data_IF_316966530588
#
_entry.id   IF_316966530588
#
_cell.length_a   1.000
_cell.length_b   1.000
_cell.length_c   1.000
_cell.angle_alpha   90.00
_cell.angle_beta   90.00
_cell.angle_gamma   90.00
#
_symmetry.space_group_name_H-M   'P 1'
#
loop_
_entity.id
_entity.type
_entity.pdbx_description
1 polymer ?
#
# COMPACT_ATOMS: atom_id res chain seq x y z
N UNK A 1 6.41 -21.27 -24.52
CA UNK A 1 5.97 -21.42 -23.08
C UNK A 1 5.57 -22.22 -22.00
N UNK A 2 6.38 -22.34 -20.96
CA UNK A 2 5.77 -23.85 -20.23
C UNK A 2 4.65 -23.76 -19.63
N UNK A 3 3.67 -24.52 -19.68
CA UNK A 3 2.47 -24.59 -19.56
C UNK A 3 2.46 -24.80 -17.84
N UNK A 4 2.11 -23.85 -16.97
CA UNK A 4 2.43 -24.38 -15.16
C UNK A 4 0.98 -24.09 -15.07
N UNK A 5 0.30 -24.91 -14.58
CA UNK A 5 -1.16 -25.16 -14.16
C UNK A 5 -1.32 -25.92 -12.88
N UNK A 6 -2.20 -24.72 -11.88
CA UNK A 6 -2.16 -24.59 -10.48
C UNK A 6 -2.99 -26.24 -10.39
N UNK A 7 -3.11 -27.05 -9.56
CA UNK A 7 -3.41 -28.34 -8.98
C UNK A 7 -4.81 -27.56 -7.89
N UNK A 8 -5.78 -28.70 -8.03
CA UNK A 8 -6.89 -28.27 -7.33
C UNK A 8 -6.31 -28.03 -5.69
N UNK A 9 -5.47 -28.83 -5.41
CA UNK A 9 -4.79 -28.99 -3.83
C UNK A 9 -4.24 -27.32 -3.90
N UNK A 10 -3.27 -27.07 -4.64
CA UNK A 10 -2.64 -25.76 -4.73
C UNK A 10 -4.02 -24.42 -4.66
N UNK A 11 -4.43 -24.75 -5.59
CA UNK A 11 -6.02 -23.39 -5.19
C UNK A 11 -6.45 -23.89 -3.84
N UNK A 12 -6.65 -25.02 -2.97
CA UNK A 12 -6.97 -24.55 -1.76
C UNK A 12 -6.35 -24.05 -0.71
N UNK A 13 -5.30 -24.29 -1.32
CA UNK A 13 -4.27 -23.41 -0.14
C UNK A 13 -3.90 -21.86 -0.44
N UNK A 14 -4.45 -21.59 -1.89
CA UNK A 14 -4.44 -20.33 -2.08
C UNK A 14 -5.83 -19.14 -1.79
N UNK A 15 -6.89 -20.11 -1.79
CA UNK A 15 -8.09 -19.39 -1.91
C UNK A 15 -9.03 -19.57 -2.93
N UNK A 16 -8.46 -20.07 -3.88
CA UNK A 16 -9.16 -19.91 -5.02
C UNK A 16 -9.88 -21.09 -5.36
N UNK A 17 -11.07 -21.07 -6.30
CA UNK A 17 -12.47 -22.07 -6.46
C UNK A 17 -11.67 -23.12 -6.93
N UNK A 18 -11.67 -24.57 -6.63
CA UNK A 18 -11.19 -25.72 -7.49
C UNK A 18 -11.64 -25.48 -8.83
N UNK A 19 -11.13 -26.10 -10.21
CA UNK A 19 -11.61 -26.33 -10.97
C UNK A 19 -12.45 -28.20 -11.22
N UNK A 20 -13.62 -28.07 -11.35
CA UNK A 20 -14.43 -28.78 -11.57
C UNK A 20 -13.97 -30.06 -12.52
N UNK A 21 -14.21 -30.99 -13.16
CA UNK A 21 -14.00 -32.46 -13.66
C UNK A 21 -15.09 -31.42 -15.56
N UNK A 22 -15.83 -31.28 -15.23
CA UNK A 22 -17.19 -31.15 -16.22
C UNK A 22 -16.65 -29.24 -16.89
N UNK A 23 -15.40 -28.77 -16.79
CA UNK A 23 -15.18 -27.36 -16.94
C UNK A 23 -14.55 -27.77 -18.03
N UNK A 24 -14.66 -26.32 -19.20
CA UNK A 24 -14.56 -26.45 -20.41
C UNK A 24 -12.55 -25.65 -20.34
N UNK A 25 -11.68 -25.82 -20.45
CA UNK A 25 -10.46 -24.87 -20.43
C UNK A 25 -10.94 -24.43 -22.51
N UNK A 26 -10.73 -23.58 -22.12
CA UNK A 26 -10.46 -22.69 -23.43
C UNK A 26 -8.88 -21.85 -23.34
N UNK A 27 -8.36 -21.95 -24.83
CA UNK A 27 -7.16 -20.95 -24.85
C UNK A 27 -7.68 -19.86 -25.70
N UNK A 28 -7.33 -18.35 -25.24
CA UNK A 28 -7.58 -17.55 -26.11
C UNK A 28 -6.38 -17.31 -26.57
N UNK A 29 -5.17 -16.89 -26.18
CA UNK A 29 -3.80 -16.63 -26.85
C UNK A 29 -2.69 -17.35 -26.05
N UNK A 30 -1.66 -17.83 -26.68
CA UNK A 30 -0.64 -18.27 -26.34
C UNK A 30 -0.68 -18.38 -24.87
N UNK A 31 -0.89 -17.12 -24.14
CA UNK A 31 -0.42 -16.86 -22.62
C UNK A 31 -1.74 -16.67 -21.78
N UNK A 32 -2.91 -17.13 -22.18
CA UNK A 32 -3.97 -16.58 -21.67
C UNK A 32 -5.35 -17.55 -22.11
N UNK A 33 -5.36 -18.15 -20.74
CA UNK A 33 -6.51 -19.02 -20.70
C UNK A 33 -7.92 -18.91 -20.28
N UNK A 34 -9.22 -19.40 -20.15
CA UNK A 34 -10.42 -19.69 -19.59
C UNK A 34 -10.66 -21.04 -19.45
N UNK A 35 -11.41 -20.82 -18.43
CA UNK A 35 -12.32 -22.12 -18.05
C UNK A 35 -13.64 -21.96 -17.55
N UNK A 36 -14.91 -22.59 -18.61
CA UNK A 36 -16.29 -22.38 -18.91
C UNK A 36 -16.95 -23.64 -17.62
N UNK A 37 -18.03 -22.84 -17.06
CA UNK A 37 -18.87 -23.86 -16.36
C UNK A 37 -20.30 -23.93 -17.03
N UNK A 38 -20.58 -24.65 -17.95
CA UNK A 38 -22.03 -24.50 -18.51
C UNK A 38 -22.05 -23.66 -19.42
N UNK A 39 -22.21 -22.41 -19.24
CA UNK A 39 -22.67 -20.88 -20.09
C UNK A 39 -21.54 -20.10 -19.33
N UNK A 40 -20.99 -19.86 -18.38
CA UNK A 40 -20.57 -18.98 -17.47
C UNK A 40 -18.49 -19.04 -17.88
N UNK A 41 -18.14 -18.06 -18.12
CA UNK A 41 -16.39 -18.26 -18.00
C UNK A 41 -16.18 -17.62 -16.16
N UNK A 42 -15.88 -18.97 -15.58
CA UNK A 42 -15.61 -18.74 -13.96
C UNK A 42 -14.08 -18.06 -13.31
N UNK A 43 -13.04 -18.85 -14.75
CA UNK A 43 -11.62 -17.96 -14.06
C UNK A 43 -10.69 -17.95 -15.45
N UNK A 44 -9.53 -17.27 -15.39
CA UNK A 44 -8.75 -16.53 -16.48
C UNK A 44 -7.76 -16.97 -15.46
N UNK A 45 -6.43 -17.47 -16.51
CA UNK A 45 -5.08 -17.63 -16.29
C UNK A 45 -4.75 -17.32 -17.28
N UNK A 46 -3.67 -16.01 -16.53
CA UNK A 46 -2.30 -15.53 -17.20
C UNK A 46 -0.85 -15.86 -16.92
N UNK A 47 -0.53 -15.74 -17.68
CA UNK A 47 1.13 -16.41 -17.72
C UNK A 47 2.06 -15.75 -18.41
N UNK A 48 3.77 -15.45 -18.10
CA UNK A 48 4.33 -15.07 -18.75
C UNK A 48 5.57 -15.96 -18.00
N UNK A 49 7.07 -15.61 -18.61
CA UNK A 49 8.19 -16.22 -17.87
C UNK A 49 8.11 -15.93 -16.73
N UNK A 50 7.90 -14.75 -16.09
CA UNK A 50 8.01 -14.89 -14.83
C UNK A 50 6.48 -14.44 -13.74
N UNK A 51 5.81 -14.83 -14.63
CA UNK A 51 4.20 -13.93 -13.55
C UNK A 51 3.29 -15.85 -14.07
N UNK A 52 2.09 -15.39 -13.14
CA UNK A 52 0.99 -15.83 -12.79
C UNK A 52 0.26 -15.60 -12.38
N UNK A 53 -1.22 -15.88 -13.00
CA UNK A 53 -2.35 -14.83 -12.76
C UNK A 53 -3.25 -15.52 -12.48
N UNK A 54 -4.31 -15.84 -11.71
CA UNK A 54 -5.21 -16.75 -11.88
C UNK A 54 -6.74 -15.50 -11.21
N UNK A 55 -7.86 -15.52 -11.61
CA UNK A 55 -8.49 -14.73 -11.05
C UNK A 55 -10.00 -15.27 -11.18
N UNK A 56 -10.50 -15.04 -10.41
CA UNK A 56 -11.94 -15.34 -10.64
C UNK A 56 -13.06 -15.02 -11.22
N UNK A 57 -13.71 -15.49 -12.01
CA UNK A 57 -14.62 -14.11 -12.84
C UNK A 57 -16.49 -15.05 -12.89
N UNK A 58 -16.94 -14.57 -13.46
CA UNK A 58 -18.51 -14.83 -13.88
C UNK A 58 -18.99 -13.60 -15.12
N UNK A 59 -18.80 -14.52 -16.14
CA UNK A 59 -19.06 -14.13 -17.51
C UNK A 59 -20.08 -14.47 -18.25
N UNK A 60 -20.95 -14.61 -18.47
CA UNK A 60 -22.03 -15.30 -19.70
C UNK A 60 -21.80 -15.42 -20.70
N UNK A 61 -21.24 -16.49 -21.25
CA UNK A 61 -21.03 -16.89 -22.98
C UNK A 61 -22.22 -17.25 -23.49
N UNK A 62 -21.66 -17.50 -25.01
CA UNK A 62 -22.84 -18.64 -25.86
C UNK A 62 -22.37 -19.45 -25.01
N UNK A 63 -23.46 -20.86 -26.12
CA UNK A 63 -23.10 -22.30 -25.88
C UNK A 63 -22.10 -22.63 -26.60
N UNK A 64 -21.55 -21.50 -27.99
CA UNK A 64 -20.60 -22.17 -28.88
C UNK A 64 -18.90 -21.39 -28.63
N UNK A 65 -19.63 -20.38 -27.15
CA UNK A 65 -18.38 -20.15 -26.57
C UNK A 65 -17.41 -19.16 -27.68
N UNK A 66 -18.34 -18.29 -28.38
CA UNK A 66 -17.28 -17.53 -28.95
C UNK A 66 -17.84 -15.98 -28.82
N UNK A 67 -18.48 -15.97 -27.90
CA UNK A 67 -19.27 -14.15 -27.80
C UNK A 67 -19.45 -14.62 -26.25
N UNK A 68 -19.18 -13.47 -25.88
CA UNK A 68 -19.18 -12.68 -23.95
C UNK A 68 -20.84 -12.33 -24.35
N UNK A 69 -21.55 -12.76 -23.16
CA UNK A 69 -22.99 -12.24 -23.53
C UNK A 69 -22.92 -11.17 -22.12
N UNK A 70 -23.85 -10.02 -22.67
CA UNK A 70 -23.82 -8.99 -21.86
C UNK A 70 -24.67 -9.07 -20.15
N UNK A 71 -24.08 -8.91 -19.42
CA UNK A 71 -24.86 -8.85 -17.96
C UNK A 71 -26.51 -8.24 -17.63
N UNK A 72 -26.26 -7.15 -18.78
CA UNK A 72 -27.69 -6.34 -18.58
C UNK A 72 -28.54 -6.59 -19.82
N UNK A 73 -30.07 -6.18 -20.24
CA UNK A 73 -30.54 -6.02 -20.73
C UNK A 73 -30.48 -5.06 -22.23
N UNK A 74 -29.42 -4.06 -21.23
CA UNK A 74 -28.23 -2.79 -22.09
C UNK A 74 -27.14 -2.79 -22.88
N UNK A 75 -26.88 -3.97 -22.55
CA UNK A 75 -25.40 -4.59 -22.94
C UNK A 75 -25.26 -5.31 -24.46
N UNK A 76 -24.00 -4.93 -24.85
CA UNK A 76 -24.09 -5.48 -26.25
C UNK A 76 -23.34 -6.79 -26.38
N UNK A 77 -23.52 -7.80 -26.59
CA UNK A 77 -22.55 -9.09 -26.91
C UNK A 77 -21.33 -8.64 -27.41
N UNK A 78 -20.09 -9.42 -27.29
CA UNK A 78 -18.96 -8.89 -27.55
C UNK A 78 -18.37 -10.42 -27.69
N UNK A 79 -17.50 -10.49 -29.30
CA UNK A 79 -16.90 -11.27 -29.91
C UNK A 79 -16.06 -11.79 -28.57
N UNK A 80 -15.56 -13.33 -28.10
CA UNK A 80 -14.54 -13.61 -27.15
C UNK A 80 -12.84 -13.06 -28.00
N UNK A 81 -12.70 -12.11 -27.71
CA UNK A 81 -11.32 -12.08 -27.97
C UNK A 81 -10.24 -11.86 -26.88
N UNK A 82 -8.73 -11.55 -27.24
CA UNK A 82 -8.03 -11.93 -25.66
C UNK A 82 -8.14 -10.23 -25.45
N UNK A 83 -8.77 -8.92 -25.82
CA UNK A 83 -9.04 -7.55 -25.38
C UNK A 83 -10.57 -7.86 -24.56
N UNK A 84 -11.38 -8.54 -25.13
CA UNK A 84 -12.60 -8.59 -24.29
C UNK A 84 -12.86 -9.37 -23.11
N UNK A 85 -11.75 -10.44 -22.82
CA UNK A 85 -11.84 -11.13 -21.77
C UNK A 85 -10.42 -10.98 -20.77
N UNK A 86 -9.69 -10.05 -21.18
CA UNK A 86 -9.17 -9.13 -19.92
C UNK A 86 -9.80 -8.05 -19.55
N UNK A 87 -10.58 -7.71 -20.06
CA UNK A 87 -12.11 -6.38 -19.85
C UNK A 87 -13.08 -7.04 -18.65
N UNK A 88 -12.93 -8.42 -19.07
CA UNK A 88 -14.15 -8.66 -17.76
C UNK A 88 -13.86 -8.31 -16.38
N UNK A 89 -14.17 -7.63 -15.71
CA UNK A 89 -14.19 -7.39 -14.40
C UNK A 89 -14.51 -8.44 -13.19
N UNK A 90 -12.95 -8.88 -13.02
CA UNK A 90 -12.74 -10.12 -11.78
C UNK A 90 -13.48 -10.12 -10.35
N UNK A 91 -13.60 -11.12 -9.84
CA UNK A 91 -14.34 -11.44 -8.75
C UNK A 91 -13.70 -12.04 -7.74
N UNK A 92 -14.29 -12.07 -6.17
CA UNK A 92 -13.71 -13.40 -5.77
C UNK A 92 -12.09 -13.14 -5.64
N UNK A 93 -11.59 -13.94 -4.74
CA UNK A 93 -10.07 -14.45 -3.85
C UNK A 93 -9.19 -14.61 -5.73
N UNK A 94 -8.10 -13.42 -5.62
CA UNK A 94 -7.05 -14.10 -6.87
C UNK A 94 -5.74 -14.22 -6.40
N UNK A 95 -4.77 -15.16 -7.14
CA UNK A 95 -4.07 -15.55 -6.63
C UNK A 95 -3.11 -14.76 -8.02
N UNK A 96 -1.84 -13.78 -7.31
CA UNK A 96 -1.09 -13.32 -8.14
C UNK A 96 0.40 -13.77 -8.09
N UNK A 97 1.69 -14.09 -8.88
CA UNK A 97 3.01 -14.42 -8.56
C UNK A 97 3.88 -13.78 -9.58
N UNK A 98 4.72 -12.88 -9.63
CA UNK A 98 5.21 -12.03 -10.47
C UNK A 98 6.91 -12.20 -9.99
N UNK A 99 8.10 -12.99 -10.62
CA UNK A 99 9.20 -13.02 -9.63
C UNK A 99 9.75 -12.68 -8.16
N UNK A 100 9.08 -14.05 -7.88
CA UNK A 100 9.42 -14.67 -6.12
C UNK A 100 7.77 -14.03 -5.70
N UNK A 101 7.51 -12.90 -5.88
CA UNK A 101 6.68 -11.63 -5.06
C UNK A 101 5.10 -12.94 -5.06
N UNK A 102 4.69 -13.54 -4.23
CA UNK A 102 3.12 -13.69 -4.08
C UNK A 102 2.09 -12.62 -3.48
N UNK A 103 0.95 -12.59 -4.09
CA UNK A 103 -0.41 -12.16 -3.54
C UNK A 103 -0.92 -12.78 -3.42
N UNK A 104 -2.11 -12.96 -2.59
CA UNK A 104 -3.56 -13.08 -2.43
C UNK A 104 -4.53 -12.33 -1.82
N UNK A 105 -5.35 -12.03 -2.80
CA UNK A 105 -6.20 -10.80 -2.13
C UNK A 105 -7.11 -10.77 -3.26
N UNK A 106 -8.77 -10.05 -2.61
CA UNK A 106 -9.99 -10.27 -3.24
C UNK A 106 -10.51 -8.79 -3.98
N UNK A 107 -10.92 -8.88 -5.05
CA UNK A 107 -11.37 -8.10 -5.51
C UNK A 107 -12.79 -7.61 -5.26
N UNK A 108 -13.59 -8.94 -4.72
CA UNK A 108 -14.65 -8.31 -3.82
C UNK A 108 -14.87 -7.91 -2.71
N UNK A 109 -13.35 -8.17 -1.46
CA UNK A 109 -13.41 -7.39 -0.27
C UNK A 109 -12.69 -5.76 -0.41
N UNK A 110 -11.88 -5.88 -1.83
CA UNK A 110 -10.27 -5.04 -1.54
C UNK A 110 -9.59 -5.12 -0.44
N UNK A 111 -9.11 -6.22 -0.32
CA UNK A 111 -8.31 -6.45 1.03
C UNK A 111 -7.29 -7.38 0.45
N UNK A 112 -6.07 -7.75 1.39
CA UNK A 112 -5.26 -8.52 1.18
C UNK A 112 -4.98 -9.83 2.43
N UNK A 113 -5.00 -11.08 2.06
CA UNK A 113 -4.87 -12.04 2.36
C UNK A 113 -3.47 -12.12 3.41
N UNK A 114 -2.17 -12.39 2.34
CA UNK A 114 -1.21 -11.83 2.49
C UNK A 114 -0.84 -11.57 1.20
N UNK A 115 0.70 -11.04 1.37
CA UNK A 115 1.69 -9.80 0.46
C UNK A 115 2.42 -10.20 0.93
N UNK A 116 4.25 -10.76 0.20
CA UNK A 116 5.62 -10.56 0.40
C UNK A 116 6.28 -9.70 -0.43
N UNK A 117 5.34 -8.87 -1.33
CA UNK A 117 6.50 -7.96 -1.94
C UNK A 117 7.42 -7.19 -1.34
N UNK A 118 8.62 -6.94 -2.03
CA UNK A 118 9.61 -6.03 -1.27
C UNK A 118 9.52 -5.24 -2.62
N UNK A 119 10.10 -4.26 -2.35
CA UNK A 119 11.24 -3.23 -3.66
C UNK A 119 12.45 -3.82 -3.53
N UNK A 120 12.47 -5.37 -4.15
CA UNK A 120 13.24 -5.82 -5.05
C UNK A 120 13.04 -6.37 -6.89
N UNK A 121 14.45 -5.62 -7.48
CA UNK A 121 14.08 -6.11 -8.85
C UNK A 121 14.82 -7.29 -9.25
N UNK A 122 15.07 -8.17 -8.08
CA UNK A 122 15.26 -9.19 -8.60
C UNK A 122 14.31 -10.35 -9.92
N UNK A 123 15.51 -10.72 -10.42
CA UNK A 123 14.11 -11.56 -11.17
C UNK A 123 14.43 -12.78 -10.79
N UNK A 124 13.39 -13.92 -10.60
CA UNK A 124 12.68 -15.12 -10.30
C UNK A 124 12.27 -15.76 -11.71
N UNK A 125 12.47 -16.62 -11.92
CA UNK A 125 11.73 -17.43 -13.30
C UNK A 125 10.46 -17.94 -12.25
N UNK A 126 9.57 -18.27 -13.44
CA UNK A 126 8.48 -19.12 -13.11
C UNK A 126 8.25 -20.15 -13.11
N UNK A 127 9.48 -20.69 -13.41
CA UNK A 127 9.69 -22.07 -12.70
C UNK A 127 10.05 -22.21 -11.53
N UNK A 128 10.04 -21.39 -10.59
CA UNK A 128 10.24 -21.70 -9.11
C UNK A 128 8.84 -21.61 -8.44
N UNK A 129 7.83 -21.39 -9.23
CA UNK A 129 6.79 -21.01 -8.60
C UNK A 129 6.69 -22.40 -7.64
N UNK A 130 6.23 -24.03 -8.51
CA UNK A 130 6.10 -24.49 -8.01
C UNK A 130 6.62 -25.42 -6.78
N UNK A 131 7.94 -25.23 -6.39
CA UNK A 131 8.65 -25.86 -5.43
C UNK A 131 8.64 -24.66 -4.84
N UNK A 132 7.86 -23.17 -4.49
CA UNK A 132 7.74 -22.01 -3.61
C UNK A 132 5.96 -22.79 -3.17
N UNK A 133 5.06 -23.44 -3.84
CA UNK A 133 4.05 -23.75 -3.63
C UNK A 133 4.37 -24.88 -2.99
N UNK A 134 4.75 -25.65 -2.98
CA UNK A 134 5.41 -27.20 -1.96
C UNK A 134 5.98 -26.44 -0.54
N UNK A 135 6.68 -25.43 -0.44
CA UNK A 135 6.73 -24.99 0.65
C UNK A 135 5.37 -24.21 0.99
N UNK A 136 4.87 -23.37 0.78
CA UNK A 136 3.69 -22.75 0.85
C UNK A 136 2.64 -23.81 1.63
N UNK A 137 2.34 -25.06 0.73
CA UNK A 137 1.69 -26.13 1.50
C UNK A 137 2.16 -26.83 2.87
N UNK A 138 3.57 -26.64 2.85
CA UNK A 138 4.08 -27.71 3.80
C UNK A 138 3.99 -26.57 4.90
N UNK A 139 4.29 -25.36 4.49
CA UNK A 139 4.04 -25.01 5.79
C UNK A 139 2.61 -23.99 6.32
N UNK A 140 1.80 -24.65 5.67
CA UNK A 140 0.26 -24.23 5.87
C UNK A 140 -0.44 -24.90 7.47
N UNK A 141 -0.85 -24.55 8.29
CA UNK A 141 -1.50 -25.20 9.32
C UNK A 141 -2.89 -24.98 8.69
N UNK A 142 -3.68 -25.98 9.73
CA UNK A 142 -5.08 -26.04 9.77
C UNK A 142 -6.01 -24.50 10.35
N UNK A 143 -5.13 -23.57 10.98
CA UNK A 143 -5.24 -22.17 11.12
C UNK A 143 -5.51 -21.43 10.00
N UNK A 144 -4.74 -21.60 9.29
CA UNK A 144 -4.26 -21.02 7.98
C UNK A 144 -5.20 -21.58 7.14
N UNK A 145 -5.92 -22.34 7.02
CA UNK A 145 -6.46 -22.43 6.17
C UNK A 145 -7.85 -22.23 6.60
N UNK A 146 -8.52 -22.40 7.85
CA UNK A 146 -9.79 -21.13 8.57
C UNK A 146 -9.98 -20.00 8.46
N UNK A 147 -8.25 -19.51 8.24
CA UNK A 147 -8.41 -18.00 8.64
C UNK A 147 -8.65 -17.71 6.67
N UNK A 148 -8.09 -18.71 5.93
CA UNK A 148 -8.48 -18.46 4.02
C UNK A 148 -9.64 -18.46 3.93
N UNK A 149 -10.41 -19.48 4.46
CA UNK A 149 -11.46 -19.71 4.10
C UNK A 149 -12.66 -18.67 4.71
N UNK A 150 -12.21 -17.85 5.55
CA UNK A 150 -12.79 -17.08 6.18
C UNK A 150 -12.63 -15.52 5.53
N UNK A 151 -11.40 -15.50 4.94
CA UNK A 151 -11.25 -13.99 3.67
C UNK A 151 -11.82 -14.12 2.37
N UNK A 152 -12.00 -15.99 1.80
CA UNK A 152 -12.29 -16.16 0.80
C UNK A 152 -13.94 -15.83 0.85
N UNK A 153 -14.74 -16.09 1.73
CA UNK A 153 -16.28 -15.86 1.94
C UNK A 153 -16.37 -14.84 3.01
N UNK A 154 -15.01 -14.10 2.48
CA UNK A 154 -15.73 -12.37 3.33
C UNK A 154 -16.75 -12.00 2.36
N UNK A 155 -17.85 -10.58 3.10
CA UNK A 155 -18.11 -9.72 2.41
C UNK A 155 -17.56 -8.26 2.28
N UNK A 156 -18.08 -7.43 1.60
CA UNK A 156 -17.29 -5.81 1.19
C UNK A 156 -17.94 -5.25 2.78
N UNK A 157 -16.90 -4.95 3.64
CA UNK A 157 -17.17 -3.96 4.60
C UNK A 157 -16.86 -2.27 4.15
N UNK A 158 -17.58 -1.49 4.82
CA UNK A 158 -17.14 -0.17 5.12
C UNK A 158 -16.94 0.45 6.64
N UNK A 159 -15.89 0.17 7.31
CA UNK A 159 -15.65 0.63 8.33
C UNK A 159 -15.47 1.95 8.62
N UNK A 160 -15.49 2.58 10.02
CA UNK A 160 -15.22 3.86 10.45
C UNK A 160 -14.26 3.80 11.49
N UNK A 161 -13.67 5.06 10.86
CA UNK A 161 -12.27 5.07 12.09
C UNK A 161 -12.27 6.73 11.96
N UNK A 162 -11.42 7.51 13.42
CA UNK A 162 -11.09 8.57 13.37
C UNK A 162 -9.41 8.03 14.12
N UNK A 163 -9.07 9.95 14.15
CA UNK A 163 -8.08 10.19 15.13
C UNK A 163 -7.69 9.09 16.08
N UNK A 164 -6.89 9.32 16.52
CA UNK A 164 -6.25 8.67 18.06
C UNK A 164 -6.26 7.21 17.86
N UNK A 165 -7.15 6.51 17.00
CA UNK A 165 -7.74 5.23 16.94
C UNK A 165 -5.94 4.06 17.04
N UNK A 166 -6.29 2.89 17.35
CA UNK A 166 -5.23 2.10 17.13
C UNK A 166 -5.12 0.87 16.36
N UNK A 167 -5.16 0.30 15.36
CA UNK A 167 -5.20 -0.96 14.51
C UNK A 167 -4.30 -1.59 14.62
N UNK A 168 -4.28 -2.89 13.94
CA UNK A 168 -3.48 -3.94 14.29
C UNK A 168 -3.53 -4.13 12.59
N UNK A 169 -2.80 -4.87 11.76
CA UNK A 169 -2.72 -5.35 10.67
C UNK A 169 -1.45 -6.25 10.48
N UNK A 170 -1.84 -7.37 9.59
CA UNK A 170 -1.33 -8.84 9.32
C UNK A 170 0.38 -8.56 8.55
N UNK A 171 1.45 -9.31 8.88
CA UNK A 171 2.31 -9.80 8.60
C UNK A 171 2.91 -10.97 8.34
N UNK A 172 2.60 -11.45 7.17
CA UNK A 172 2.66 -12.64 6.41
C UNK A 172 1.16 -13.30 6.71
N UNK A 173 1.26 -13.67 7.80
CA UNK A 173 0.22 -14.98 7.95
C UNK A 173 -0.27 -14.99 9.13
N UNK A 174 0.65 -14.75 10.06
CA UNK A 174 0.60 -14.96 11.64
C UNK A 174 1.05 -13.81 12.27
N UNK A 175 1.51 -13.17 11.95
CA UNK A 175 2.21 -12.11 12.82
C UNK A 175 1.58 -10.90 12.45
N UNK A 176 1.11 -10.10 13.68
CA UNK A 176 0.56 -8.96 13.56
C UNK A 176 1.47 -7.63 13.81
N UNK A 177 1.50 -6.37 12.96
CA UNK A 177 2.14 -5.18 13.92
C UNK A 177 0.44 -4.11 14.11
N UNK A 178 1.05 -2.96 14.80
CA UNK A 178 0.26 -2.63 15.30
C UNK A 178 0.59 -0.46 15.02
N UNK A 179 -0.27 0.17 15.27
CA UNK A 179 0.01 1.19 14.63
C UNK A 179 -1.12 2.58 14.90
N UNK A 180 -1.33 3.60 14.66
CA UNK A 180 -1.92 4.40 15.65
C UNK A 180 -2.51 5.27 14.01
N UNK A 181 -2.83 6.13 13.85
CA UNK A 181 -3.74 6.70 13.09
C UNK A 181 -3.49 8.72 14.05
N UNK A 182 -2.87 9.41 13.14
CA UNK A 182 -2.64 10.56 13.85
C UNK A 182 -3.53 11.59 13.13
N UNK A 183 -3.50 11.42 11.39
CA UNK A 183 -4.54 12.69 11.04
C UNK A 183 -5.21 11.68 9.83
N UNK A 184 -6.60 12.40 9.47
CA UNK A 184 -7.30 12.39 8.99
C UNK A 184 -7.13 13.75 7.57
N UNK A 185 -6.49 13.61 6.85
CA UNK A 185 -5.93 15.09 6.39
C UNK A 185 -7.27 15.40 5.13
N UNK A 186 -8.11 14.13 4.17
CA UNK A 186 -8.74 13.95 4.12
C UNK A 186 -10.37 14.86 4.42
N UNK A 187 -10.52 14.62 6.04
CA UNK A 187 -11.51 15.64 6.41
C UNK A 187 -10.71 17.07 6.95
N UNK A 188 -9.54 17.02 7.59
CA UNK A 188 -8.65 18.58 7.55
C UNK A 188 -9.00 19.16 6.05
N UNK A 189 -8.53 18.75 5.29
CA UNK A 189 -9.08 19.84 3.81
C UNK A 189 -10.23 20.68 3.35
N UNK A 190 -11.04 19.94 4.38
CA UNK A 190 -12.65 20.33 4.36
C UNK A 190 -12.81 21.43 5.19
N UNK A 191 -12.20 21.93 6.42
CA UNK A 191 -11.93 22.69 6.78
C UNK A 191 -11.56 24.06 6.78
N UNK A 192 -12.47 25.10 7.91
CA UNK A 192 -12.11 26.65 7.12
C UNK A 192 -10.54 26.29 7.44
N UNK A 193 -9.74 26.36 9.15
CA UNK A 193 -8.24 26.20 9.21
C UNK A 193 -7.38 25.63 7.73
N UNK A 194 -8.67 24.62 6.60
CA UNK A 194 -7.22 24.55 5.65
C UNK A 194 -6.88 25.93 4.59
N UNK A 195 -8.55 26.20 4.46
CA UNK A 195 -8.81 26.97 3.38
C UNK A 195 -7.83 28.37 3.70
N UNK A 196 -8.09 28.67 4.85
CA UNK A 196 -7.09 30.11 5.30
C UNK A 196 -5.87 29.95 4.62
N UNK A 197 -5.24 28.97 4.80
CA UNK A 197 -3.72 28.45 4.36
C UNK A 197 -3.43 28.24 3.18
N UNK A 198 -4.60 26.84 2.74
CA UNK A 198 -4.39 26.17 1.52
C UNK A 198 -2.81 25.58 1.58
N UNK A 199 -2.67 24.70 2.31
CA UNK A 199 -1.28 24.04 2.61
C UNK A 199 -0.64 23.02 1.37
N UNK A 200 0.10 23.79 0.99
CA UNK A 200 0.57 23.16 -0.32
C UNK A 200 0.81 21.78 -0.84
N UNK A 201 1.07 21.05 0.38
CA UNK A 201 1.62 19.60 0.32
C UNK A 201 0.60 18.85 0.41
N UNK A 202 -0.29 19.19 1.59
CA UNK A 202 -1.67 18.58 2.05
C UNK A 202 -2.90 18.61 0.63
N UNK A 203 -2.62 19.92 -0.23
CA UNK A 203 -3.50 19.86 -1.15
C UNK A 203 -2.87 19.00 -1.98
N UNK A 204 -1.50 18.56 -2.94
CA UNK A 204 -0.80 17.52 -3.58
C UNK A 204 -1.15 15.84 -3.49
N UNK A 205 -1.88 15.53 -2.09
CA UNK A 205 -1.91 14.11 -1.81
C UNK A 205 -3.30 13.41 -2.90
N UNK A 206 -3.17 12.42 -3.74
CA UNK A 206 -4.00 11.71 -4.18
C UNK A 206 -5.08 11.34 -3.33
N UNK A 207 -6.70 11.00 -3.78
CA UNK A 207 -7.37 10.34 -3.11
C UNK A 207 -7.34 10.75 -1.68
N UNK A 208 -7.62 9.82 -0.60
CA UNK A 208 -8.22 10.29 0.67
C UNK A 208 -7.12 9.58 1.77
N UNK A 209 -6.09 10.61 1.97
CA UNK A 209 -5.36 11.06 2.64
C UNK A 209 -5.02 10.53 3.97
N UNK A 210 -4.56 9.57 5.12
CA UNK A 210 -4.65 9.73 5.97
C UNK A 210 -2.63 9.31 6.56
N UNK A 211 -2.44 10.05 7.80
CA UNK A 211 -1.24 10.34 8.50
C UNK A 211 -1.39 8.99 9.87
N UNK A 212 -0.50 7.59 9.86
CA UNK A 212 -0.36 6.94 10.37
C UNK A 212 0.93 7.03 11.21
N UNK A 213 1.21 6.11 12.14
CA UNK A 213 2.18 5.64 12.52
C UNK A 213 2.27 4.32 13.30
N UNK A 214 3.28 3.66 13.08
CA UNK A 214 3.65 1.74 13.38
C UNK A 214 4.32 1.69 14.94
N UNK A 215 4.20 1.28 15.61
CA UNK A 215 4.94 0.90 16.61
C UNK A 215 6.31 -0.01 16.50
N UNK A 216 7.15 -0.06 17.27
CA UNK A 216 8.12 -0.90 17.38
C UNK A 216 7.27 -2.21 18.68
N UNK A 217 6.50 -2.99 17.55
CA UNK A 217 5.97 -3.91 18.22
C UNK A 217 5.37 -5.18 17.14
N UNK A 218 5.88 -6.07 17.30
CA UNK A 218 5.12 -7.37 16.37
C UNK A 218 4.96 -8.43 17.22
N UNK A 219 3.91 -9.29 16.72
CA UNK A 219 2.91 -10.51 18.21
C UNK A 219 2.67 -11.33 17.06
N UNK A 220 2.67 -12.44 17.73
CA UNK A 220 1.88 -13.61 16.98
C UNK A 220 0.64 -13.83 17.43
N UNK A 221 0.35 -12.84 18.97
CA UNK A 221 -1.17 -12.56 19.45
C UNK A 221 -2.11 -11.45 18.56
N UNK A 222 -3.11 -11.66 18.44
CA UNK A 222 -3.85 -10.66 17.73
C UNK A 222 -4.35 -9.25 18.37
N UNK A 223 -3.86 -9.68 20.27
CA UNK A 223 -5.00 -9.18 21.13
C UNK A 223 -3.32 -8.62 21.87
N UNK A 224 -3.29 -7.23 21.95
CA UNK A 224 -2.25 -6.60 22.43
C UNK A 224 -2.88 -5.01 23.37
N UNK A 225 -3.02 -5.04 24.71
CA UNK A 225 -3.10 -3.67 25.28
C UNK A 225 -2.76 -2.66 24.47
N UNK A 226 -3.69 -1.16 24.65
CA UNK A 226 -3.47 -0.34 23.97
C UNK A 226 -2.80 0.60 24.82
N UNK A 227 -2.43 0.18 25.98
CA UNK A 227 -1.45 0.81 27.30
C UNK A 227 -0.52 0.73 26.94
N UNK A 228 -0.02 -1.07 26.59
CA UNK A 228 0.97 -1.32 25.91
C UNK A 228 1.54 -0.44 24.96
N UNK A 229 1.09 -0.36 23.59
CA UNK A 229 1.13 0.18 22.60
C UNK A 229 1.74 1.59 22.17
N UNK A 230 0.81 2.27 23.06
CA UNK A 230 1.06 3.63 23.58
C UNK A 230 2.16 4.07 24.27
N UNK A 231 2.90 2.54 24.69
CA UNK A 231 4.18 3.21 25.56
C UNK A 231 5.29 2.79 24.47
N UNK A 232 4.85 2.06 23.29
CA UNK A 232 6.17 2.24 22.49
C UNK A 232 6.52 2.64 21.71
N UNK A 233 7.92 2.53 21.23
CA UNK A 233 8.79 3.24 20.39
C UNK A 233 8.18 3.41 19.05
N UNK A 234 7.73 4.70 17.88
CA UNK A 234 7.21 4.22 16.72
C UNK A 234 8.34 4.52 15.73
N UNK A 235 7.99 3.82 14.61
CA UNK A 235 8.54 4.24 12.89
C UNK A 235 8.07 5.56 12.80
N UNK A 236 8.60 6.20 11.88
CA UNK A 236 8.38 7.70 11.36
C UNK A 236 7.07 7.90 10.87
N UNK A 237 6.29 8.65 11.13
CA UNK A 237 4.87 8.46 10.18
C UNK A 237 5.03 8.97 8.83
N UNK A 238 3.66 7.68 8.10
CA UNK A 238 3.91 7.91 7.33
C UNK A 238 2.29 8.36 6.14
N UNK A 239 2.02 8.96 5.35
CA UNK A 239 1.03 9.27 4.78
C UNK A 239 0.62 8.46 4.09
N UNK A 240 -0.69 7.20 4.08
CA UNK A 240 -1.46 6.66 3.18
C UNK A 240 -2.76 7.24 3.12
N UNK A 241 -3.04 6.00 1.24
CA UNK A 241 -4.76 6.09 1.32
C UNK A 241 -5.06 5.38 2.52
N UNK A 242 -6.81 6.20 2.66
CA UNK A 242 -8.07 4.92 3.90
C UNK A 242 -8.05 4.01 3.47
N UNK A 243 -8.00 2.86 2.25
CA UNK A 243 -8.33 1.96 1.67
C UNK A 243 -8.58 0.80 2.47
N UNK A 244 -7.21 0.47 3.28
CA UNK A 244 -7.06 -0.65 4.13
C UNK A 244 -7.51 -0.66 5.47
N UNK A 245 -8.19 0.95 5.71
CA UNK A 245 -9.01 1.14 6.74
C UNK A 245 -10.74 0.72 6.41
N UNK A 246 -10.75 1.93 5.23
CA UNK A 246 -12.02 1.68 4.98
C UNK A 246 -13.14 0.21 4.45
N UNK A 247 -12.19 -0.65 3.88
CA UNK A 247 -12.77 -1.64 3.68
C UNK A 247 -11.81 -2.74 4.66
N UNK A 248 -11.82 -2.32 5.98
CA UNK A 248 -11.45 -3.11 6.80
C UNK A 248 -10.09 -4.58 7.15
N UNK A 249 -9.02 -4.30 5.96
CA UNK A 249 -7.98 -4.53 5.98
C UNK A 249 -7.42 -4.74 7.32
N UNK A 250 -7.33 -3.74 7.59
CA UNK A 250 -6.71 -2.68 9.40
C UNK A 250 -7.89 -2.57 10.05
N UNK A 251 -7.31 -3.30 11.30
CA UNK A 251 -8.97 -3.81 12.53
C UNK A 251 -8.54 -2.52 13.48
N UNK A 252 -9.68 -1.99 13.85
CA UNK A 252 -9.34 -0.99 15.09
C UNK A 252 -9.45 -1.68 16.20
N UNK A 253 -8.46 -1.54 16.72
CA UNK A 253 -8.17 -2.25 18.30
C UNK A 253 -8.31 -1.45 19.36
N UNK A 254 -8.80 0.08 19.33
CA UNK A 254 -8.86 0.72 20.31
C UNK A 254 -8.94 1.82 20.08
N UNK A 255 -8.73 3.25 20.84
CA UNK A 255 -8.85 4.46 21.08
C UNK A 255 -7.97 5.23 22.28
N UNK A 256 -7.33 5.93 21.77
CA UNK A 256 -7.18 7.28 22.80
C UNK A 256 -7.04 8.43 22.04
N UNK A 257 -7.15 9.72 23.00
CA UNK A 257 -7.11 11.29 22.27
C UNK A 257 -5.70 11.26 22.09
N UNK A 258 -5.25 12.22 20.86
CA UNK A 258 -4.09 12.49 20.68
C UNK A 258 -3.92 13.84 21.38
N UNK A 259 -2.54 13.18 22.25
CA UNK A 259 -1.63 14.56 22.75
C UNK A 259 -0.40 15.41 21.28
N UNK A 260 -0.58 16.57 21.31
CA UNK A 260 0.32 17.42 20.37
C UNK A 260 1.82 16.72 20.42
N UNK A 261 2.00 16.24 21.82
CA UNK A 261 3.64 15.85 22.02
C UNK A 261 3.29 14.19 21.25
N UNK A 262 2.42 13.40 20.89
CA UNK A 262 2.39 12.35 20.15
C UNK A 262 2.41 12.40 18.83
N UNK A 263 1.99 13.67 18.03
CA UNK A 263 1.89 14.24 16.23
C UNK A 263 3.60 14.30 16.04
N UNK A 264 4.07 12.73 15.29
CA UNK A 264 5.36 12.99 14.33
C UNK A 264 4.52 13.18 12.80
N UNK A 265 4.68 14.42 12.95
CA UNK A 265 4.37 14.89 11.86
C UNK A 265 5.55 14.73 10.28
N UNK A 266 5.29 14.65 9.01
CA UNK A 266 6.87 14.60 8.06
C UNK A 266 6.88 15.86 7.84
N UNK A 267 7.76 16.13 7.02
CA UNK A 267 8.15 17.58 6.81
C UNK A 267 8.57 17.28 5.24
N UNK A 268 7.97 18.04 4.51
CA UNK A 268 7.87 18.46 3.08
C UNK A 268 8.25 19.54 2.84
N UNK A 269 9.16 19.49 1.90
CA UNK A 269 10.37 21.20 1.48
C UNK A 269 10.07 21.18 -0.07
N UNK A 270 9.38 22.02 -1.05
CA UNK A 270 8.90 21.70 -2.41
C UNK A 270 8.94 23.05 -2.97
N UNK A 271 8.66 22.88 -4.54
CA UNK A 271 8.10 23.85 -5.36
C UNK A 271 7.08 23.35 -5.34
N UNK A 272 5.77 24.50 -5.38
CA UNK A 272 4.65 24.40 -5.97
C UNK A 272 4.09 23.24 -7.29
N UNK A 273 3.39 22.52 -7.58
CA UNK A 273 3.01 21.69 -8.54
C UNK A 273 1.66 22.63 -9.01
N UNK A 274 1.05 23.55 -8.70
CA UNK A 274 0.07 24.14 -9.35
C UNK A 274 0.78 25.25 -10.09
N UNK A 275 0.36 24.95 -11.58
CA UNK A 275 0.79 26.03 -12.70
C UNK A 275 0.54 27.05 -12.58
N UNK A 276 -0.35 28.37 -11.35
CA UNK A 276 -0.93 29.41 -11.28
C UNK A 276 -0.14 29.41 -10.18
N UNK A 277 0.89 29.21 -9.07
CA UNK A 277 1.84 29.34 -8.82
C UNK A 277 3.45 28.56 -8.82
N UNK A 278 4.19 29.06 -9.76
CA UNK A 278 5.46 28.22 -10.73
C UNK A 278 6.36 28.64 -9.46
N UNK A 279 6.21 29.83 -9.30
CA UNK A 279 7.62 30.34 -8.22
C UNK A 279 7.00 30.00 -6.88
N UNK A 280 6.39 29.72 -6.45
CA UNK A 280 5.98 29.06 -5.14
C UNK A 280 7.06 28.36 -4.63
N UNK A 281 7.73 28.22 -3.18
CA UNK A 281 8.48 27.36 -2.99
C UNK A 281 7.69 27.37 -1.24
N UNK A 282 7.77 25.96 -0.82
CA UNK A 282 7.01 26.17 0.50
C UNK A 282 7.74 25.14 1.73
N UNK A 283 7.89 25.04 2.65
CA UNK A 283 8.06 24.24 3.55
C UNK A 283 7.03 24.00 4.74
N UNK A 284 6.32 22.68 4.65
CA UNK A 284 5.57 22.64 5.36
C UNK A 284 5.70 21.14 6.45
N UNK A 285 5.88 21.34 7.61
CA UNK A 285 6.01 20.31 8.61
C UNK A 285 4.36 20.31 9.30
N UNK A 286 3.93 19.26 8.98
CA UNK A 286 2.38 19.26 9.35
C UNK A 286 1.53 20.23 8.92
N UNK A 287 1.22 20.85 10.12
CA UNK A 287 0.59 22.02 9.91
C UNK A 287 0.70 23.80 10.26
N UNK A 288 2.78 23.62 10.24
CA UNK A 288 3.36 24.50 10.05
C UNK A 288 3.68 24.55 8.54
N UNK A 289 3.51 25.95 8.35
CA UNK A 289 3.52 25.89 6.69
C UNK A 289 3.98 27.48 6.31
N UNK A 290 5.03 27.55 5.98
CA UNK A 290 6.17 28.80 5.62
C UNK A 290 6.10 28.87 3.83
N UNK A 291 6.42 29.98 3.63
CA UNK A 291 6.36 30.15 1.98
C UNK A 291 7.15 30.97 1.53
N UNK A 292 8.16 30.91 0.54
CA UNK A 292 8.86 32.03 -0.14
C UNK A 292 9.15 31.51 -1.74
N UNK A 293 10.06 32.52 -2.17
CA UNK A 293 9.72 32.09 -3.54
C UNK A 293 10.85 32.00 -4.33
N UNK A 294 10.93 31.17 -5.13
CA UNK A 294 11.95 30.14 -5.98
C UNK A 294 13.19 31.43 -6.37
N UNK A 295 13.19 32.96 -6.02
CA UNK A 295 14.00 33.80 -6.67
C UNK A 295 15.11 34.28 -5.08
N UNK A 296 14.22 33.66 -3.96
CA UNK A 296 14.71 34.15 -2.86
C UNK A 296 15.48 32.65 -2.01
N UNK A 297 14.68 31.80 -2.75
CA UNK A 297 15.07 30.22 -2.02
C UNK A 297 14.82 29.10 -2.96
N UNK A 298 15.38 28.44 -3.37
CA UNK A 298 15.60 27.16 -4.75
C UNK A 298 16.28 26.25 -4.92
N UNK A 299 17.27 26.52 -3.35
CA UNK A 299 17.99 25.38 -3.34
C UNK A 299 17.25 23.71 -2.87
N UNK A 300 18.02 22.88 -3.76
CA UNK A 300 17.68 21.29 -2.62
C UNK A 300 15.86 21.19 -3.67
N UNK A 301 15.50 21.77 -4.95
CA UNK A 301 14.50 22.06 -5.18
C UNK A 301 14.34 20.96 -6.24
N UNK A 302 15.26 20.27 -6.82
CA UNK A 302 16.24 19.32 -7.79
C UNK A 302 17.18 18.57 -6.80
N UNK A 303 17.11 17.09 -7.25
CA UNK A 303 17.95 16.39 -7.19
C UNK A 303 19.04 16.20 -8.20
N UNK A 304 20.25 16.74 -7.40
CA UNK A 304 21.49 16.61 -8.33
C UNK A 304 22.07 15.59 -8.96
N UNK A 305 21.42 14.64 -8.49
CA UNK A 305 22.00 13.52 -9.34
C UNK A 305 20.64 12.40 -9.94
N UNK A 306 19.65 13.34 -10.15
CA UNK A 306 18.60 12.89 -11.08
C UNK A 306 18.93 12.44 -12.52
N UNK A 307 20.18 13.52 -13.18
CA UNK A 307 20.31 13.94 -14.07
C UNK A 307 21.69 12.47 -14.90
N UNK A 308 22.25 11.74 -13.68
CA UNK A 308 22.80 10.85 -14.43
C UNK A 308 22.18 9.51 -14.40
N UNK A 309 20.69 9.80 -13.97
CA UNK A 309 19.99 8.27 -13.79
C UNK A 309 18.63 8.21 -14.66
N UNK A 310 18.68 9.17 -15.33
CA UNK A 310 18.04 9.24 -16.35
C UNK A 310 16.60 9.93 -16.46
N UNK A 311 16.33 10.04 -14.69
CA UNK A 311 15.33 10.05 -14.29
C UNK A 311 14.75 11.73 -14.55
N UNK A 312 13.36 11.92 -14.59
CA UNK A 312 13.21 13.25 -14.56
C UNK A 312 13.10 14.18 -12.81
N UNK A 313 13.76 14.96 -13.37
CA UNK A 313 14.06 16.45 -12.33
C UNK A 313 13.09 16.19 -11.15
N UNK A 314 13.19 15.63 -10.57
CA UNK A 314 11.91 15.90 -9.26
C UNK A 314 12.70 16.52 -7.87
N UNK A 315 11.86 16.95 -6.69
CA UNK A 315 12.44 17.45 -6.06
C UNK A 315 12.13 16.72 -5.08
N UNK A 316 13.47 15.76 -4.04
CA UNK A 316 13.36 14.94 -3.72
C UNK A 316 13.01 14.92 -2.55
N UNK A 317 12.98 15.76 -1.54
CA UNK A 317 12.40 16.18 0.13
C UNK A 317 10.64 16.49 0.09
N UNK A 318 10.56 16.58 -1.44
CA UNK A 318 8.61 17.03 -1.30
C UNK A 318 8.09 15.54 -0.84
N UNK A 319 7.25 15.37 0.26
CA UNK A 319 6.24 14.30 0.30
C UNK A 319 5.01 14.26 -0.45
N UNK A 320 5.11 14.74 -1.89
CA UNK A 320 3.85 14.33 -2.94
C UNK A 320 3.25 13.14 -3.18
N UNK A 321 4.17 12.43 -2.84
CA UNK A 321 3.94 10.88 -3.17
C UNK A 321 3.22 10.04 -1.55
N UNK A 322 2.33 9.61 -2.53
CA UNK A 322 1.04 8.21 -1.48
C UNK A 322 0.64 6.73 -1.64
N UNK A 323 1.17 6.08 -0.47
CA UNK A 323 1.22 4.77 -0.51
C UNK A 323 -0.18 4.56 -0.52
N UNK A 324 -0.52 3.08 -1.02
CA UNK A 324 -1.73 2.29 -0.74
C UNK A 324 -1.90 0.84 0.52
N UNK A 325 -0.38 1.21 0.84
CA UNK A 325 -0.35 0.09 1.79
C UNK A 325 1.22 0.55 2.63
N UNK A 326 1.21 0.04 4.19
CA UNK A 326 2.04 0.44 4.85
C UNK A 326 3.53 0.10 5.02
N UNK A 327 4.29 1.03 4.29
CA UNK A 327 5.62 0.53 4.04
C UNK A 327 6.45 0.05 5.02
N UNK A 328 6.95 -0.04 6.03
CA UNK A 328 7.17 -1.04 6.76
C UNK A 328 7.00 -2.16 7.29
N UNK A 329 5.67 -2.55 6.45
CA UNK A 329 4.99 -4.13 6.95
C UNK A 329 5.35 -5.33 5.64
N UNK A 330 6.34 -4.42 4.50
CA UNK A 330 6.78 -4.99 3.51
C UNK A 330 8.46 -5.52 3.68
N UNK A 331 9.03 -5.05 5.11
CA UNK A 331 10.64 -5.36 5.77
C UNK A 331 10.32 -5.90 6.89
N UNK A 332 9.92 -6.56 7.25
CA UNK A 332 9.38 -7.34 8.30
C UNK A 332 10.88 -7.67 9.44
N UNK A 333 12.21 -7.87 8.71
CA UNK A 333 13.06 -8.39 8.76
C UNK A 333 13.75 -6.88 9.39
N UNK A 334 13.27 -5.72 8.77
CA UNK A 334 13.94 -4.38 9.07
C UNK A 334 13.42 -3.78 10.04
N UNK A 335 12.23 -4.38 10.69
CA UNK A 335 11.01 -3.93 11.77
C UNK A 335 11.52 -4.89 12.47
N UNK A 336 12.41 -5.98 13.38
CA UNK A 336 12.43 -6.60 13.79
C UNK A 336 14.02 -6.10 14.16
N UNK A 337 14.87 -5.92 12.99
CA UNK A 337 15.70 -4.96 13.85
C UNK A 337 16.03 -3.95 14.25
N UNK A 338 14.99 -3.07 14.18
CA UNK A 338 14.70 -2.06 14.39
C UNK A 338 13.91 -2.23 16.38
N UNK A 339 12.83 -3.18 16.64
CA UNK A 339 12.61 -3.20 18.06
C UNK A 339 13.69 -4.25 18.67
N UNK A 340 14.93 -5.11 18.13
CA UNK A 340 15.80 -5.16 18.56
C UNK A 340 16.80 -4.69 19.48
N UNK A 341 17.02 -2.92 18.60
CA UNK A 341 18.07 -2.06 19.19
C UNK A 341 17.15 -1.13 19.44
N UNK A 342 15.85 -0.89 19.72
CA UNK A 342 15.08 -0.34 20.33
C UNK A 342 15.01 1.14 19.80
N UNK A 343 15.42 1.31 18.34
CA UNK A 343 15.47 2.40 17.44
C UNK A 343 15.30 2.35 16.23
N UNK A 344 15.03 3.91 15.46
CA UNK A 344 14.79 3.82 14.46
C UNK A 344 15.75 3.93 13.12
N UNK A 345 17.22 3.74 14.10
CA UNK A 345 18.60 4.06 13.27
C UNK A 345 18.55 2.94 12.44
N UNK A 346 18.05 1.72 12.36
CA UNK A 346 18.17 0.53 11.31
C UNK A 346 17.14 1.17 10.04
N UNK A 347 16.29 1.64 10.73
CA UNK A 347 15.12 2.24 9.33
C UNK A 347 16.12 3.73 8.74
N UNK A 348 16.25 4.00 9.18
CA UNK A 348 17.13 5.47 8.48
C UNK A 348 18.41 5.21 8.05
N UNK A 349 18.82 3.67 8.04
CA UNK A 349 20.17 3.52 7.59
C UNK A 349 19.82 2.41 6.44
N UNK A 350 18.31 2.25 5.83
CA UNK A 350 18.02 1.19 4.90
C UNK A 350 17.67 1.81 3.39
N UNK A 351 17.90 0.98 2.66
CA UNK A 351 18.03 1.09 1.13
C UNK A 351 16.61 1.46 0.58
N UNK A 352 15.28 1.91 0.96
CA UNK A 352 14.42 2.23 1.10
C UNK A 352 14.41 3.54 0.41
N UNK A 353 13.87 3.69 -0.87
CA UNK A 353 14.17 5.18 -1.60
C UNK A 353 13.94 6.38 -0.68
N UNK A 354 12.24 6.32 -0.31
CA UNK A 354 11.59 7.59 0.49
C UNK A 354 12.15 7.79 1.72
N UNK A 355 13.27 6.88 2.64
CA UNK A 355 13.68 7.03 3.83
C UNK A 355 15.07 7.95 3.59
N UNK A 356 15.54 7.92 2.19
CA UNK A 356 17.03 8.92 2.11
C UNK A 356 16.21 10.31 2.05
N UNK A 357 15.07 10.76 1.39
CA UNK A 357 14.84 12.03 1.28
C UNK A 357 14.00 12.63 2.13
N UNK A 358 13.58 11.72 3.38
CA UNK A 358 12.76 12.09 4.50
C UNK A 358 13.78 13.39 5.22
N UNK A 359 13.52 14.33 5.18
CA UNK A 359 13.94 15.54 6.24
C UNK A 359 14.09 15.15 7.77
N UNK A 360 13.63 14.26 8.37
CA UNK A 360 13.78 13.52 9.80
C UNK A 360 14.50 12.73 9.62
N UNK A 361 15.37 12.16 8.57
CA UNK A 361 16.21 11.24 8.33
C UNK A 361 17.79 12.11 9.35
N UNK A 362 18.60 11.56 10.33
CA UNK A 362 19.73 11.90 10.67
C UNK A 362 20.20 12.29 9.31
N UNK A 363 20.72 11.33 8.45
CA UNK A 363 21.48 11.99 7.39
C UNK A 363 21.46 13.60 6.77
N UNK A 364 20.08 13.65 6.77
CA UNK A 364 19.49 15.39 6.38
C UNK A 364 19.64 16.34 7.01
N UNK A 365 20.30 16.78 8.47
CA UNK A 365 19.83 17.28 9.05
C UNK A 365 20.72 18.56 8.96
N UNK A 366 22.07 18.74 8.26
CA UNK A 366 22.91 19.66 7.69
C UNK A 366 21.30 20.40 6.50
N UNK A 367 21.17 19.44 5.66
CA UNK A 367 19.90 20.21 4.73
C UNK A 367 18.38 20.50 5.39
N UNK A 368 17.88 20.05 6.23
CA UNK A 368 16.91 20.18 7.28
C UNK A 368 17.08 21.66 7.89
N UNK A 369 18.84 21.77 8.36
CA UNK A 369 18.92 23.59 8.84
C UNK A 369 18.92 24.22 8.12
N UNK A 370 19.70 24.18 7.17
CA UNK A 370 19.72 25.38 5.79
C UNK A 370 18.24 25.36 5.82
N UNK A 371 17.37 24.86 5.23
CA UNK A 371 15.83 25.02 5.31
C UNK A 371 15.42 25.94 6.02
N UNK A 372 15.26 25.36 7.54
CA UNK A 372 14.67 25.73 8.32
C UNK A 372 14.90 27.40 8.48
N UNK A 373 15.97 27.22 8.90
CA UNK A 373 16.88 28.34 8.90
C UNK A 373 16.90 29.81 7.99
N UNK A 374 16.27 29.17 6.50
CA UNK A 374 15.69 30.16 5.58
C UNK A 374 14.40 30.62 6.11
N UNK A 375 13.65 29.90 6.96
CA UNK A 375 11.81 29.97 7.16
C UNK A 375 11.99 30.12 8.36
N UNK A 376 13.30 30.98 9.00
CA UNK A 376 13.13 31.16 10.59
C UNK A 376 12.34 30.43 11.45
N UNK A 377 12.48 28.75 11.08
CA UNK A 377 12.18 27.70 11.94
C UNK A 377 13.62 27.25 13.15
N UNK A 378 13.46 27.09 14.46
CA UNK A 378 14.36 26.56 14.86
C UNK A 378 14.20 25.03 14.76
N UNK A 379 15.55 24.37 14.46
CA UNK A 379 15.39 23.11 14.42
C UNK A 379 15.51 22.37 15.30
N UNK A 380 15.87 22.84 16.68
CA UNK A 380 16.25 21.95 17.91
C UNK A 380 14.77 21.97 18.55
N UNK A 381 14.03 22.37 18.12
CA UNK A 381 12.64 22.03 18.13
C UNK A 381 12.02 20.97 18.03
N UNK A 382 11.30 19.93 18.42
CA UNK A 382 10.38 18.73 17.74
C UNK A 382 9.00 19.60 17.30
N UNK A 383 8.23 18.97 16.59
CA UNK A 383 6.81 19.55 16.31
C UNK A 383 5.94 20.21 16.93
N UNK A 384 5.75 19.74 18.22
CA UNK A 384 4.99 20.09 19.13
C UNK A 384 5.58 21.44 20.09
N UNK A 385 6.51 21.86 20.25
CA UNK A 385 7.82 23.05 20.74
C UNK A 385 6.82 23.81 19.26
N UNK A 386 7.49 23.68 18.14
CA UNK A 386 7.86 24.57 17.06
C UNK A 386 6.30 24.77 16.93
N UNK A 387 5.08 24.41 16.96
CA UNK A 387 3.68 24.10 16.67
C UNK A 387 2.92 25.68 18.17
N UNK A 388 3.79 25.06 19.09
CA UNK A 388 3.20 26.22 19.91
C UNK A 388 3.80 27.51 19.69
N UNK A 389 5.36 27.63 19.70
CA UNK A 389 5.95 28.75 19.69
C UNK A 389 5.50 29.62 18.39
N UNK A 390 4.26 29.46 17.33
CA UNK A 390 3.96 29.91 15.93
C UNK A 390 2.46 30.42 16.19
N UNK A 391 2.15 29.11 17.00
CA UNK A 391 0.07 29.43 16.83
C UNK A 391 -0.23 29.21 18.51
#
# INVERSE_FOLDING_TARGET
MKNIELTNQQRIYLGLEPIEENWIKKQIRDNLWIYINGTTICKRISISDVSYTEEQLDAPVDASFTTLQPKTTKGKAKKLTPSSVSGIQPTGVYFYYNSGKMLIASYTTQTTFYNNEKDSFEYHPIEELPALLEQWIADSTEEDLAALETFRTAKRKHCIFKEGDFFRFKIGRRMYGYGRILMNIDKFRKTQKYKEKDYTWFRSLMGKPLLIKVYHKLSSSAEVPVEELAACTAFPSQTIMDNIFYYGECEIIGHKELELTELDMPISYGRSIDSREPELVYLQYGLIYQKTSTFQFKKYLKDEHAADSGRCETNPYSGNSIGFHIDIARYPELMQRCIEVQSNLPYWNSDIYRVNYDLRNPKNEAIKREIFNHFNLDTNCNYAELYQSIY
#
